data_IF_811117546035
#
_entry.id   IF_811117546035
#
_cell.length_a   1.000
_cell.length_b   1.000
_cell.length_c   1.000
_cell.angle_alpha   90.00
_cell.angle_beta   90.00
_cell.angle_gamma   90.00
#
_symmetry.space_group_name_H-M   'P 1'
#
loop_
_entity.id
_entity.type
_entity.pdbx_description
1 polymer ?
#
# COMPACT_ATOMS: atom_id res chain seq x y z
N UNK A 1 12.37 -13.82 14.64
CA UNK A 1 12.79 -14.19 13.98
C UNK A 1 12.27 -15.51 13.81
N UNK A 2 12.63 -16.51 14.18
CA UNK A 2 12.45 -17.77 13.88
C UNK A 2 10.87 -18.20 13.81
N UNK A 3 10.06 -17.67 14.14
CA UNK A 3 8.68 -17.35 14.08
C UNK A 3 7.99 -16.65 12.74
N UNK A 4 8.62 -15.98 12.71
CA UNK A 4 7.92 -14.86 10.81
C UNK A 4 8.46 -16.26 9.58
N UNK A 5 9.70 -16.69 9.22
CA UNK A 5 9.86 -17.06 8.54
C UNK A 5 9.33 -18.59 8.81
N UNK A 6 9.06 -19.37 9.78
CA UNK A 6 8.26 -20.40 9.64
C UNK A 6 6.72 -20.32 9.27
N UNK A 7 6.32 -19.18 9.79
CA UNK A 7 4.92 -18.60 9.45
C UNK A 7 5.00 -18.92 7.91
N UNK A 8 5.53 -18.04 7.12
CA UNK A 8 5.47 -17.64 5.72
C UNK A 8 6.15 -18.77 4.90
N UNK A 9 6.98 -19.80 6.18
CA UNK A 9 7.05 -20.94 5.06
C UNK A 9 5.79 -22.15 5.02
N UNK A 10 5.08 -22.33 6.06
CA UNK A 10 4.27 -23.33 6.31
C UNK A 10 3.17 -22.35 5.82
N UNK A 11 2.44 -21.33 5.38
CA UNK A 11 1.51 -20.73 5.26
C UNK A 11 1.46 -20.70 3.45
N UNK A 12 2.72 -20.67 3.22
CA UNK A 12 2.62 -20.90 1.46
C UNK A 12 2.64 -22.90 1.11
N UNK A 13 2.15 -23.54 1.89
CA UNK A 13 1.88 -24.67 1.52
C UNK A 13 0.36 -25.19 1.29
N UNK A 14 0.29 -25.31 0.04
CA UNK A 14 -0.91 -25.28 -0.68
C UNK A 14 -2.10 -26.54 0.32
N UNK A 15 -2.19 -27.49 0.80
CA UNK A 15 -3.07 -28.33 1.60
C UNK A 15 -3.32 -27.47 2.55
N UNK A 16 -2.36 -25.99 3.39
CA UNK A 16 -3.04 -25.28 4.66
C UNK A 16 -3.24 -24.35 3.67
N UNK A 17 -3.10 -23.61 2.70
CA UNK A 17 -4.18 -22.99 2.13
C UNK A 17 -5.73 -23.01 1.76
N UNK A 18 -5.71 -24.49 1.18
CA UNK A 18 -6.91 -24.59 0.65
C UNK A 18 -7.68 -24.94 2.32
N UNK A 19 -7.60 -25.61 3.12
CA UNK A 19 -8.34 -25.81 4.85
C UNK A 19 -8.40 -23.74 5.46
N UNK A 20 -7.39 -23.54 4.89
CA UNK A 20 -8.03 -21.84 5.30
C UNK A 20 -8.83 -21.25 4.66
N UNK A 21 -9.03 -21.84 3.31
CA UNK A 21 -10.51 -20.73 2.39
C UNK A 21 -11.65 -21.36 2.56
N UNK A 22 -11.45 -22.53 2.44
CA UNK A 22 -12.66 -23.72 2.85
C UNK A 22 -13.15 -23.39 4.12
N UNK A 23 -12.99 -22.91 5.03
CA UNK A 23 -13.41 -23.32 6.31
C UNK A 23 -13.99 -21.87 6.78
N UNK A 24 -15.42 -21.66 7.18
CA UNK A 24 -16.18 -20.77 7.70
C UNK A 24 -15.65 -19.88 8.62
N UNK A 25 -15.63 -20.75 9.70
CA UNK A 25 -14.21 -20.47 10.75
C UNK A 25 -13.37 -18.87 10.37
N UNK A 26 -12.58 -18.77 9.57
CA UNK A 26 -11.68 -17.98 9.30
C UNK A 26 -12.18 -16.92 9.15
N UNK A 27 -13.79 -16.83 7.90
CA UNK A 27 -14.26 -15.67 7.50
C UNK A 27 -13.98 -14.73 7.94
N UNK A 28 -14.52 -14.28 9.75
CA UNK A 28 -14.86 -13.04 10.43
C UNK A 28 -12.97 -12.22 10.89
N UNK A 29 -12.39 -13.27 10.79
CA UNK A 29 -11.20 -12.87 10.73
C UNK A 29 -10.69 -12.54 9.61
N UNK A 30 -10.73 -12.77 8.26
CA UNK A 30 -10.65 -12.35 7.43
C UNK A 30 -10.73 -10.91 7.16
N UNK A 31 -12.58 -11.18 7.25
CA UNK A 31 -12.86 -9.87 6.81
C UNK A 31 -12.89 -8.52 7.59
N UNK A 32 -11.81 -9.10 8.96
CA UNK A 32 -11.16 -8.01 9.49
C UNK A 32 -10.39 -6.84 8.64
N UNK A 33 -9.53 -7.83 8.12
CA UNK A 33 -8.27 -7.16 6.89
C UNK A 33 -8.76 -7.06 5.62
N UNK A 34 -9.88 -7.74 5.17
CA UNK A 34 -10.26 -7.87 3.49
C UNK A 34 -11.18 -7.21 3.60
N UNK A 35 -11.34 -5.92 2.56
CA UNK A 35 -12.84 -5.59 2.68
C UNK A 35 -14.08 -6.15 2.15
N UNK A 36 -13.87 -7.72 1.58
CA UNK A 36 -14.66 -7.80 0.54
C UNK A 36 -14.01 -8.82 -0.90
N UNK A 37 -14.84 -9.66 -0.97
CA UNK A 37 -14.09 -10.51 -2.48
C UNK A 37 -14.63 -9.72 -3.90
N UNK A 38 -15.23 -9.10 -3.63
CA UNK A 38 -16.02 -7.81 -4.91
C UNK A 38 -15.79 -6.72 -4.67
N UNK A 39 -15.42 -5.98 -6.01
CA UNK A 39 -15.46 -4.35 -6.11
C UNK A 39 -16.37 -3.83 -5.26
N UNK A 40 -17.72 -3.76 -5.28
CA UNK A 40 -18.84 -3.37 -4.97
C UNK A 40 -18.71 -3.41 -3.19
N UNK A 41 -18.07 -4.65 -2.61
CA UNK A 41 -17.85 -4.78 -0.64
C UNK A 41 -16.48 -3.71 -0.77
N UNK A 42 -15.53 -3.85 -1.19
CA UNK A 42 -14.56 -2.86 -1.50
C UNK A 42 -14.92 -1.28 -1.16
N UNK A 43 -15.67 -1.05 -1.84
CA UNK A 43 -15.88 0.44 -2.57
C UNK A 43 -17.30 0.88 -0.82
N UNK A 44 -18.00 -0.07 -0.73
CA UNK A 44 -18.96 0.00 0.64
C UNK A 44 -18.08 -0.08 2.03
N UNK A 45 -16.92 -0.65 2.04
CA UNK A 45 -16.51 -0.80 2.89
C UNK A 45 -14.95 0.62 2.95
N UNK A 46 -14.86 1.23 1.91
CA UNK A 46 -14.44 2.12 1.54
C UNK A 46 -15.02 3.67 2.17
N UNK A 47 -15.94 3.37 1.62
CA UNK A 47 -17.33 4.83 1.92
C UNK A 47 -17.32 4.96 3.90
N UNK A 48 -17.43 3.12 4.32
CA UNK A 48 -17.32 3.75 5.89
C UNK A 48 -16.17 3.98 6.35
N UNK A 49 -14.98 4.12 6.01
CA UNK A 49 -14.07 4.94 6.02
C UNK A 49 -14.33 6.35 5.83
N UNK A 50 -14.17 6.73 4.47
CA UNK A 50 -14.45 7.74 4.20
C UNK A 50 -15.14 9.05 5.16
N UNK A 51 -16.33 8.52 5.56
CA UNK A 51 -17.49 8.88 6.53
C UNK A 51 -16.76 9.25 7.68
N UNK A 52 -15.48 8.77 8.19
CA UNK A 52 -14.92 9.06 9.42
C UNK A 52 -13.03 10.00 9.03
N UNK A 53 -13.51 11.04 7.92
CA UNK A 53 -12.43 11.88 7.91
C UNK A 53 -11.11 11.17 7.38
N UNK A 54 -10.96 9.68 7.22
CA UNK A 54 -9.86 8.80 6.99
C UNK A 54 -10.01 8.56 5.54
N UNK A 55 -8.75 8.79 4.48
CA UNK A 55 -9.25 8.69 3.15
C UNK A 55 -8.25 6.97 2.97
N UNK A 56 -8.44 6.98 1.49
CA UNK A 56 -8.66 5.44 1.43
C UNK A 56 -7.83 5.30 0.42
N UNK A 57 -7.05 4.17 0.15
CA UNK A 57 -6.35 3.31 -1.24
C UNK A 57 -6.66 2.00 -1.27
N UNK A 58 -7.68 2.14 -2.57
CA UNK A 58 -7.73 0.34 -2.69
C UNK A 58 -6.96 -0.35 -3.60
N UNK A 59 -7.11 -2.18 -3.04
CA UNK A 59 -5.84 -2.68 -3.73
C UNK A 59 -6.73 -3.83 -3.96
N UNK A 60 -6.50 -4.54 -5.79
CA UNK A 60 -6.78 -5.73 -6.15
C UNK A 60 -5.51 -6.71 -5.60
N UNK A 61 -6.18 -7.30 -5.11
CA UNK A 61 -5.45 -8.57 -4.51
C UNK A 61 -4.43 -9.41 -5.12
N UNK A 62 -3.55 -9.69 -5.68
CA UNK A 62 -2.87 -9.93 -7.02
C UNK A 62 -1.24 -9.85 -6.92
N UNK A 63 -0.41 -10.50 -7.89
CA UNK A 63 0.98 -10.58 -8.18
C UNK A 63 1.61 -11.64 -8.58
N UNK A 64 1.85 -11.06 -9.91
CA UNK A 64 3.11 -11.49 -10.70
C UNK A 64 1.68 -12.53 -11.95
N UNK A 65 1.39 -11.65 -12.44
CA UNK A 65 0.44 -12.85 -13.60
C UNK A 65 1.01 -13.43 -14.85
N UNK A 66 0.53 -14.89 -15.14
CA UNK A 66 1.27 -15.72 -15.56
C UNK A 66 1.31 -15.25 -17.02
N UNK A 67 0.34 -14.66 -17.70
CA UNK A 67 0.63 -14.88 -19.22
C UNK A 67 -0.24 -13.15 -19.62
N UNK A 68 -0.02 -12.77 -20.51
CA UNK A 68 -0.90 -11.37 -21.01
C UNK A 68 -2.12 -11.40 -20.89
N UNK A 69 -2.92 -12.00 -21.14
CA UNK A 69 -4.14 -12.57 -21.20
C UNK A 69 -4.64 -11.92 -19.28
N UNK A 70 -3.87 -12.63 -18.40
CA UNK A 70 -4.76 -12.17 -17.09
C UNK A 70 -4.02 -10.82 -16.63
N UNK A 71 -2.91 -10.23 -17.16
CA UNK A 71 -2.56 -9.07 -17.42
C UNK A 71 -3.43 -8.09 -18.05
N UNK A 72 -4.05 -8.57 -18.68
CA UNK A 72 -4.84 -7.71 -19.45
C UNK A 72 -6.58 -7.52 -18.74
N UNK A 73 -6.85 -8.70 -18.06
CA UNK A 73 -7.56 -8.88 -16.80
C UNK A 73 -7.77 -7.81 -16.15
N UNK A 74 -6.46 -7.99 -15.15
CA UNK A 74 -6.17 -7.46 -14.40
C UNK A 74 -6.05 -5.49 -14.65
N UNK A 75 -5.60 -5.15 -15.53
CA UNK A 75 -5.89 -4.12 -16.05
C UNK A 75 -7.20 -3.67 -15.98
N UNK A 76 -7.96 -4.29 -16.89
CA UNK A 76 -9.46 -4.41 -17.17
C UNK A 76 -10.50 -4.52 -15.75
N UNK A 77 -9.53 -4.59 -14.43
CA UNK A 77 -9.86 -4.78 -13.10
C UNK A 77 -9.97 -2.87 -12.27
N UNK A 78 -8.23 -2.84 -13.02
CA UNK A 78 -7.95 -1.32 -12.48
C UNK A 78 -8.98 -0.20 -13.41
N UNK A 79 -9.06 -0.39 -14.33
CA UNK A 79 -10.11 0.27 -15.32
C UNK A 79 -11.72 0.63 -14.23
N UNK A 80 -11.92 -0.34 -14.44
CA UNK A 80 -13.35 -0.50 -13.88
C UNK A 80 -13.61 -0.02 -12.41
N UNK A 81 -12.41 -0.17 -11.86
CA UNK A 81 -11.89 0.27 -10.02
C UNK A 81 -11.95 1.63 -10.41
N UNK A 82 -11.49 2.59 -11.25
CA UNK A 82 -11.50 3.89 -11.57
C UNK A 82 -12.80 4.18 -12.06
N UNK A 83 -13.09 4.19 -12.41
CA UNK A 83 -15.25 4.20 -12.67
C UNK A 83 -16.05 3.85 -11.57
N UNK A 84 -15.76 3.00 -11.03
CA UNK A 84 -16.53 3.08 -10.25
C UNK A 84 -16.09 4.21 -8.49
N UNK A 85 -15.18 4.27 -8.23
CA UNK A 85 -14.35 5.53 -7.68
C UNK A 85 -14.93 6.50 -8.18
N UNK A 86 -14.81 6.96 -9.58
CA UNK A 86 -15.93 8.30 -10.09
C UNK A 86 -16.91 8.76 -9.50
N UNK A 87 -17.49 7.62 -9.23
CA UNK A 87 -19.20 7.65 -9.02
C UNK A 87 -19.38 7.91 -6.99
N UNK A 88 -18.63 7.45 -6.27
CA UNK A 88 -18.49 7.57 -5.28
C UNK A 88 -18.77 8.90 -4.39
N UNK A 89 -19.78 9.43 -3.78
CA UNK A 89 -20.22 10.73 -3.38
C UNK A 89 -18.91 11.88 -2.54
N UNK A 90 -18.14 11.05 -2.24
CA UNK A 90 -17.38 11.75 -1.07
C UNK A 90 -15.87 11.90 -2.24
N UNK A 91 -15.66 11.07 -3.14
CA UNK A 91 -15.20 11.64 -4.36
C UNK A 91 -15.37 12.22 -5.78
N UNK A 92 -16.94 12.37 -5.85
CA UNK A 92 -16.82 13.37 -6.61
C UNK A 92 -17.24 15.12 -5.90
N UNK A 93 -17.23 14.95 -4.53
CA UNK A 93 -17.21 16.63 -3.66
C UNK A 93 -15.93 17.00 -3.91
N UNK A 94 -14.75 16.02 -4.77
CA UNK A 94 -13.75 16.23 -4.32
C UNK A 94 -12.92 17.21 -5.71
N UNK A 95 -12.69 18.14 -5.28
CA UNK A 95 -12.05 18.90 -6.37
C UNK A 95 -10.89 19.18 -6.59
N UNK A 96 -9.97 18.70 -6.92
CA UNK A 96 -8.37 19.59 -7.30
C UNK A 96 -7.93 20.88 -7.62
N UNK A 97 -7.54 22.09 -6.62
CA UNK A 97 -7.81 23.17 -7.13
C UNK A 97 -6.11 23.82 -7.69
N UNK A 98 -5.47 22.38 -7.68
CA UNK A 98 -4.19 22.99 -8.73
C UNK A 98 -3.50 21.79 -9.70
N UNK A 99 -4.81 20.60 -9.94
CA UNK A 99 -4.30 20.01 -11.09
C UNK A 99 -3.18 18.53 -10.09
N UNK A 100 -2.30 18.84 -9.01
CA UNK A 100 -1.99 18.17 -8.35
C UNK A 100 -2.96 17.69 -7.16
N UNK A 101 -2.72 15.98 -6.95
CA UNK A 101 -3.83 15.21 -5.86
C UNK A 101 -2.66 14.78 -4.94
N UNK A 102 -2.62 15.92 -4.17
CA UNK A 102 -2.10 15.67 -2.76
C UNK A 102 -2.64 14.50 -2.02
N UNK A 103 -4.09 15.40 -1.69
CA UNK A 103 -5.22 14.61 -0.59
C UNK A 103 -6.49 14.27 -1.33
N UNK A 104 -6.07 12.98 -2.19
CA UNK A 104 -7.44 12.78 -2.59
C UNK A 104 -8.17 11.73 -1.54
N UNK A 105 -9.28 11.50 -1.83
CA UNK A 105 -9.90 10.97 -1.08
C UNK A 105 -9.85 9.50 -1.02
N UNK A 106 -10.02 8.63 -2.27
CA UNK A 106 -9.95 7.60 -2.66
C UNK A 106 -9.23 7.40 -3.83
N UNK A 107 -8.12 7.02 -3.55
CA UNK A 107 -7.12 5.97 -4.83
C UNK A 107 -6.87 4.91 -4.75
N UNK A 108 -6.44 4.21 -6.07
CA UNK A 108 -6.04 2.89 -6.17
C UNK A 108 -4.40 2.36 -5.63
N UNK A 109 -4.18 1.22 -5.75
CA UNK A 109 -2.84 0.73 -5.56
C UNK A 109 -2.69 0.00 -6.31
N UNK A 110 -1.32 -0.49 -7.21
CA UNK A 110 -1.14 -1.30 -8.60
C UNK A 110 0.07 -1.97 -8.26
N UNK A 111 0.56 -3.21 -8.43
CA UNK A 111 1.50 -4.01 -8.62
C UNK A 111 1.92 -4.22 -10.22
N UNK A 112 3.11 -3.85 -10.45
CA UNK A 112 3.62 -3.94 -12.13
C UNK A 112 3.52 -5.32 -12.94
N UNK A 113 3.93 -6.27 -11.24
CA UNK A 113 3.65 -7.62 -12.23
C UNK A 113 2.22 -7.72 -12.50
N UNK A 114 0.99 -7.23 -11.81
CA UNK A 114 0.27 -7.30 -12.51
C UNK A 114 -0.40 -7.02 -13.50
N UNK A 115 0.21 -5.47 -14.13
CA UNK A 115 0.20 -5.26 -15.26
C UNK A 115 1.00 -5.96 -16.33
N UNK A 116 1.56 -6.89 -16.49
CA UNK A 116 2.60 -7.64 -16.82
C UNK A 116 3.81 -7.56 -17.16
N UNK A 117 4.46 -7.31 -16.02
CA UNK A 117 5.63 -6.64 -16.15
C UNK A 117 7.08 -8.17 -16.49
N UNK A 118 6.54 -9.63 -15.69
CA UNK A 118 7.36 -10.56 -16.52
C UNK A 118 6.95 -11.22 -17.75
N UNK A 119 5.63 -10.02 -18.63
CA UNK A 119 5.29 -10.36 -19.49
C UNK A 119 6.39 -9.77 -20.61
N UNK A 120 6.88 -8.62 -20.11
CA UNK A 120 7.74 -7.36 -21.19
C UNK A 120 7.33 -5.65 -20.84
N UNK A 121 8.67 -5.22 -20.64
CA UNK A 121 8.62 -3.76 -19.80
C UNK A 121 7.91 -2.68 -20.81
N UNK A 122 7.93 -3.01 -21.75
CA UNK A 122 7.01 -2.73 -23.14
C UNK A 122 5.32 -2.63 -23.07
N UNK A 123 5.18 -3.68 -22.47
CA UNK A 123 3.92 -4.44 -22.75
C UNK A 123 3.19 -3.77 -21.24
N UNK A 124 3.57 -3.59 -19.89
CA UNK A 124 3.27 -2.94 -18.70
C UNK A 124 3.60 -2.15 -18.97
N UNK A 125 4.20 -1.45 -19.46
CA UNK A 125 4.56 -0.01 -19.64
C UNK A 125 3.03 0.69 -20.71
N UNK A 126 2.88 0.37 -21.63
CA UNK A 126 1.19 0.27 -22.40
C UNK A 126 -0.19 0.28 -21.25
N UNK A 127 -0.37 -0.98 -20.57
CA UNK A 127 -0.77 -1.50 -19.99
C UNK A 127 -0.86 -0.63 -18.48
N UNK A 128 -0.23 0.25 -18.25
CA UNK A 128 -0.22 1.08 -17.06
C UNK A 128 -0.12 2.75 -17.21
N UNK A 129 0.03 2.84 -18.46
CA UNK A 129 -0.19 4.11 -19.40
C UNK A 129 -2.03 4.32 -19.53
N UNK A 130 -2.21 2.54 -19.71
CA UNK A 130 -3.94 3.24 -20.25
C UNK A 130 -4.71 3.27 -18.64
N UNK A 131 -4.32 3.14 -17.43
CA UNK A 131 -4.59 2.66 -16.47
C UNK A 131 -4.67 4.21 -16.16
N UNK A 132 -3.65 5.11 -16.33
CA UNK A 132 -3.32 6.56 -15.71
C UNK A 132 -4.00 7.17 -16.19
N UNK A 133 -4.04 6.86 -17.50
CA UNK A 133 -5.38 7.45 -18.42
C UNK A 133 -6.50 8.04 -18.00
N UNK A 134 -6.72 6.90 -17.54
CA UNK A 134 -8.48 6.71 -16.96
C UNK A 134 -8.51 7.52 -15.56
N UNK A 135 -7.61 7.31 -14.96
CA UNK A 135 -7.25 7.78 -13.42
C UNK A 135 -7.43 9.19 -13.74
N UNK A 136 -6.46 9.58 -14.98
CA UNK A 136 -6.25 11.34 -15.07
C UNK A 136 -7.56 11.91 -15.66
N UNK A 137 -8.57 11.21 -16.11
CA UNK A 137 -9.68 11.89 -16.51
C UNK A 137 -10.64 11.69 -15.50
N UNK A 138 -10.38 10.71 -14.44
CA UNK A 138 -11.51 11.02 -13.59
C UNK A 138 -10.48 12.27 -12.01
N UNK A 139 -9.41 12.64 -12.48
CA UNK A 139 -8.94 13.30 -11.56
C UNK A 139 -8.39 12.48 -10.10
N UNK A 140 -8.17 11.30 -10.26
CA UNK A 140 -8.08 10.04 -9.27
C UNK A 140 -6.10 9.72 -9.75
N UNK A 141 -5.42 9.23 -8.55
CA UNK A 141 -3.96 8.95 -8.52
C UNK A 141 -4.19 7.39 -8.46
N UNK A 142 -3.04 6.83 -9.12
CA UNK A 142 -2.47 5.29 -9.23
C UNK A 142 -1.46 5.18 -8.31
N UNK A 143 -1.01 4.60 -7.63
CA UNK A 143 0.36 4.16 -6.24
C UNK A 143 1.04 2.83 -6.88
N UNK A 144 2.20 2.75 -7.59
CA UNK A 144 2.71 1.54 -8.03
C UNK A 144 2.97 1.09 -6.82
N UNK A 145 2.97 -0.04 -6.09
CA UNK A 145 3.43 -0.67 -4.73
C UNK A 145 4.68 -1.54 -5.66
N UNK A 146 5.43 -0.96 -4.36
CA UNK A 146 6.83 -2.11 -4.65
C UNK A 146 6.71 -3.24 -3.74
N UNK A 147 7.47 -4.43 -4.86
CA UNK A 147 7.12 -5.76 -5.14
C UNK A 147 8.70 -6.06 -4.66
N UNK A 148 8.95 -7.19 -4.43
CA UNK A 148 10.29 -7.66 -4.34
C UNK A 148 11.63 -6.85 -4.49
N UNK A 149 12.50 -7.34 -4.21
CA UNK A 149 13.79 -6.19 -4.58
C UNK A 149 14.29 -6.44 -6.02
N UNK A 150 14.38 -7.72 -6.76
CA UNK A 150 13.82 -8.34 -8.05
C UNK A 150 13.30 -7.19 -9.16
N UNK A 151 12.43 -6.26 -8.76
CA UNK A 151 11.53 -5.59 -9.49
C UNK A 151 12.05 -3.98 -9.19
N UNK A 152 12.98 -3.91 -7.89
CA UNK A 152 12.80 -2.14 -7.53
C UNK A 152 13.25 -1.56 -8.53
N UNK A 153 14.46 -1.70 -9.34
CA UNK A 153 14.91 -1.30 -10.24
C UNK A 153 13.88 -0.91 -12.03
N UNK A 154 13.56 -1.92 -12.02
CA UNK A 154 12.54 -2.10 -12.98
C UNK A 154 11.18 -0.78 -13.08
N UNK A 155 10.45 -0.98 -11.43
CA UNK A 155 9.69 0.24 -11.13
C UNK A 155 9.85 1.12 -10.53
N UNK A 156 11.12 1.48 -10.61
CA UNK A 156 11.99 3.21 -10.58
C UNK A 156 12.16 3.54 -11.79
N UNK A 157 12.66 2.62 -12.69
CA UNK A 157 12.64 3.09 -14.05
C UNK A 157 11.19 3.12 -14.97
N UNK A 158 10.23 2.02 -14.86
CA UNK A 158 9.08 2.78 -14.80
C UNK A 158 7.90 3.77 -14.39
N UNK A 159 8.40 4.36 -13.52
CA UNK A 159 7.88 5.44 -12.83
C UNK A 159 8.71 6.52 -13.72
N UNK A 160 9.73 6.74 -13.33
CA UNK A 160 10.49 7.88 -14.29
C UNK A 160 10.12 8.39 -15.70
N UNK A 161 9.93 6.91 -16.28
CA UNK A 161 9.81 7.25 -18.07
C UNK A 161 8.17 7.75 -17.94
N UNK A 162 6.72 6.95 -17.14
CA UNK A 162 6.35 7.50 -17.71
C UNK A 162 5.34 9.30 -16.66
N UNK A 163 6.14 9.79 -15.57
CA UNK A 163 5.54 10.32 -14.71
C UNK A 163 5.41 12.11 -15.70
N UNK A 164 6.19 12.41 -16.32
CA UNK A 164 6.20 13.34 -17.51
C UNK A 164 5.26 13.55 -17.59
N UNK A 165 4.76 12.62 -18.28
CA UNK A 165 3.25 12.45 -19.20
C UNK A 165 1.69 12.56 -17.91
N UNK A 166 2.26 11.51 -16.61
CA UNK A 166 0.81 11.16 -15.90
C UNK A 166 1.25 11.67 -14.42
N UNK A 167 1.69 13.02 -13.96
CA UNK A 167 1.74 12.94 -12.53
C UNK A 167 1.30 12.69 -11.63
N UNK A 168 -0.23 12.25 -12.00
CA UNK A 168 -0.96 10.99 -11.28
C UNK A 168 -0.86 10.05 -10.69
N UNK A 169 0.36 9.79 -10.34
CA UNK A 169 1.39 8.48 -10.15
C UNK A 169 2.50 9.23 -9.06
N UNK A 170 3.06 7.87 -8.91
CA UNK A 170 4.23 7.55 -7.21
C UNK A 170 4.50 6.18 -6.97
N UNK A 171 5.24 6.14 -6.00
CA UNK A 171 5.76 4.43 -5.91
C UNK A 171 6.17 4.71 -4.27
N UNK A 172 6.25 3.28 -3.93
CA UNK A 172 6.59 2.72 -2.92
C UNK A 172 7.65 2.81 -2.47
N UNK A 173 8.54 3.54 -1.23
CA UNK A 173 9.95 3.01 -1.14
C UNK A 173 9.82 2.07 0.22
N UNK A 174 11.08 1.16 0.24
CA UNK A 174 11.54 -0.10 1.07
C UNK A 174 12.63 0.28 2.17
N UNK A 175 12.20 0.63 3.29
CA UNK A 175 13.55 1.19 4.11
C UNK A 175 14.66 -0.08 4.85
N UNK A 176 13.97 -1.49 4.47
CA UNK A 176 14.93 -2.15 4.81
C UNK A 176 16.38 -2.65 3.86
N UNK A 177 16.13 -2.03 2.19
CA UNK A 177 16.65 -2.28 1.11
C UNK A 177 18.12 -1.13 1.49
N UNK A 178 19.25 -1.45 1.06
CA UNK A 178 20.80 -0.46 1.09
C UNK A 178 20.77 0.21 0.26
N UNK A 179 19.73 0.02 -1.04
CA UNK A 179 19.84 1.58 -1.79
C UNK A 179 18.68 2.70 -1.57
N UNK A 180 17.82 2.08 -1.01
CA UNK A 180 16.47 3.31 -0.72
C UNK A 180 17.15 4.70 -0.20
N UNK A 181 18.21 4.96 0.54
CA UNK A 181 18.44 6.28 0.83
C UNK A 181 18.68 7.09 -1.10
N UNK A 182 19.25 6.39 -2.03
CA UNK A 182 19.42 7.05 -3.61
C UNK A 182 18.01 7.39 -4.09
N UNK A 183 17.31 6.26 -3.74
CA UNK A 183 15.83 5.88 -4.38
C UNK A 183 15.17 7.22 -4.04
N UNK A 184 15.09 7.65 -2.56
CA UNK A 184 14.59 8.63 -1.82
C UNK A 184 14.90 10.25 -2.92
N UNK A 185 15.99 10.01 -2.85
CA UNK A 185 16.52 11.16 -4.03
C UNK A 185 16.42 11.50 -5.22
N UNK A 186 15.91 10.42 -6.04
CA UNK A 186 15.77 10.38 -7.01
C UNK A 186 13.59 10.67 -7.21
N UNK A 187 13.29 10.12 -6.52
CA UNK A 187 11.68 10.57 -6.20
C UNK A 187 11.65 11.64 -5.80
N UNK A 188 12.64 12.11 -4.79
CA UNK A 188 12.68 14.03 -4.57
C UNK A 188 12.87 14.66 -5.42
N UNK A 189 13.67 14.32 -6.64
CA UNK A 189 14.05 15.36 -7.40
C UNK A 189 12.93 14.82 -9.16
N UNK A 190 12.16 14.13 -9.32
CA UNK A 190 11.32 13.80 -10.13
C UNK A 190 10.16 14.27 -9.31
N UNK A 191 10.00 14.69 -8.40
CA UNK A 191 8.94 15.33 -7.86
C UNK A 191 7.40 14.09 -7.24
N UNK A 192 7.70 13.04 -7.53
CA UNK A 192 6.41 11.77 -7.45
C UNK A 192 6.39 11.88 -5.89
N UNK A 193 4.93 11.68 -5.63
CA UNK A 193 4.37 11.12 -4.04
C UNK A 193 5.18 9.72 -4.19
N UNK A 194 5.59 9.74 -2.43
CA UNK A 194 6.50 8.17 -2.43
C UNK A 194 5.68 7.95 -0.80
N UNK A 195 4.88 7.09 -1.32
CA UNK A 195 4.81 5.66 0.38
C UNK A 195 6.46 5.34 0.80
N UNK A 196 6.60 5.82 2.02
CA UNK A 196 7.29 5.06 3.09
C UNK A 196 7.23 3.77 3.56
N UNK A 197 7.67 2.54 3.46
CA UNK A 197 7.38 1.36 4.59
C UNK A 197 8.35 0.72 4.60
N UNK A 198 8.66 -0.25 5.22
CA UNK A 198 9.73 -1.01 6.40
C UNK A 198 9.86 -2.04 5.43
N UNK A 199 9.35 -2.47 4.54
CA UNK A 199 9.42 -3.82 3.69
C UNK A 199 8.76 -5.37 4.25
N UNK A 200 8.14 -5.76 2.91
CA UNK A 200 7.35 -6.59 3.09
C UNK A 200 7.87 -8.22 2.91
N UNK A 201 8.89 -8.31 2.37
CA UNK A 201 9.26 -9.09 1.33
C UNK A 201 10.31 -10.08 2.47
N UNK A 202 10.69 -11.08 2.20
CA UNK A 202 11.86 -11.94 2.55
C UNK A 202 13.26 -11.69 1.92
N UNK A 203 14.11 -10.61 1.98
CA UNK A 203 14.93 -10.34 1.54
C UNK A 203 16.64 -11.17 1.79
N UNK A 204 17.45 -11.49 0.54
CA UNK A 204 18.58 -11.88 0.99
C UNK A 204 18.94 -10.28 1.77
N UNK A 205 20.52 -10.60 3.06
CA UNK A 205 21.27 -10.17 3.30
C UNK A 205 22.14 -9.20 2.55
N UNK A 206 22.12 -9.55 1.47
CA UNK A 206 22.86 -9.39 0.56
C UNK A 206 22.53 -7.76 -0.71
N UNK A 207 21.37 -7.91 -0.05
CA UNK A 207 20.50 -6.50 -0.45
C UNK A 207 19.49 -5.53 0.21
N UNK A 208 19.26 -6.36 1.80
CA UNK A 208 18.48 -6.21 2.82
C UNK A 208 19.31 -5.87 3.73
N UNK A 209 19.11 -4.53 4.93
CA UNK A 209 19.57 -5.17 6.38
C UNK A 209 18.75 -5.97 7.25
N UNK A 210 19.28 -7.41 7.88
CA UNK A 210 18.89 -8.40 8.22
C UNK A 210 18.07 -7.78 9.66
N UNK A 211 18.83 -6.60 10.41
CA UNK A 211 18.61 -6.35 11.72
C UNK A 211 17.41 -5.11 11.82
N UNK A 212 16.26 -5.99 12.66
CA UNK A 212 15.39 -4.44 12.38
C UNK A 212 15.46 -3.23 13.34
N UNK A 213 16.72 -3.14 13.78
CA UNK A 213 17.47 -2.17 14.36
C UNK A 213 17.48 -0.61 13.21
N UNK A 214 18.43 -1.47 12.36
CA UNK A 214 19.11 -0.88 11.10
C UNK A 214 17.92 -0.44 10.09
N UNK A 215 16.88 -1.53 10.02
CA UNK A 215 15.33 -0.78 9.35
C UNK A 215 14.81 0.54 9.95
N UNK A 216 15.18 0.32 11.43
CA UNK A 216 14.54 1.24 11.89
C UNK A 216 15.37 2.47 11.56
N UNK A 217 16.31 2.23 12.04
CA UNK A 217 17.20 3.29 11.44
C UNK A 217 17.26 4.05 10.16
N UNK A 218 16.94 3.64 9.96
CA UNK A 218 17.05 3.54 8.06
C UNK A 218 15.26 4.45 7.72
N UNK A 219 14.27 4.25 8.33
CA UNK A 219 13.19 4.52 8.16
C UNK A 219 12.98 6.00 8.68
N UNK A 220 13.64 6.03 9.99
CA UNK A 220 13.78 7.63 10.29
C UNK A 220 14.21 8.52 9.49
N UNK A 221 15.62 7.74 8.92
CA UNK A 221 16.66 8.91 8.50
C UNK A 221 15.39 9.36 6.97
N UNK A 222 15.30 8.06 6.03
CA UNK A 222 14.34 8.48 5.14
C UNK A 222 12.99 9.32 5.14
N UNK A 223 12.10 8.73 6.24
CA UNK A 223 10.97 9.45 6.81
C UNK A 223 11.13 10.88 7.02
N UNK A 224 12.22 11.28 7.72
CA UNK A 224 12.95 12.77 7.76
C UNK A 224 13.01 13.33 6.62
N UNK A 225 13.88 12.84 5.65
CA UNK A 225 14.26 13.55 4.40
C UNK A 225 12.98 13.51 3.20
N UNK A 226 12.23 13.07 3.28
CA UNK A 226 10.96 12.80 2.17
C UNK A 226 10.47 13.40 2.89
N UNK A 227 9.88 14.12 4.42
CA UNK A 227 8.72 15.27 5.43
C UNK A 227 9.83 16.32 4.88
N UNK A 228 11.02 16.63 4.93
CA UNK A 228 11.70 17.93 4.70
C UNK A 228 11.50 18.39 3.14
N UNK A 229 11.56 17.49 1.90
CA UNK A 229 11.69 17.84 0.49
C UNK A 229 11.11 17.10 -0.36
N UNK A 230 10.20 16.03 0.29
CA UNK A 230 9.57 14.90 -0.54
C UNK A 230 8.31 15.58 -0.74
N UNK A 231 7.13 15.68 -1.91
CA UNK A 231 6.00 16.27 -2.40
C UNK A 231 4.98 15.21 -1.95
N UNK A 232 4.43 15.29 -0.93
CA UNK A 232 3.14 14.70 -0.68
C UNK A 232 3.31 13.05 -0.20
N UNK A 233 4.26 13.04 0.94
CA UNK A 233 4.83 11.59 1.08
C UNK A 233 4.07 11.04 2.53
N UNK A 234 4.12 9.75 2.12
CA UNK A 234 3.04 9.15 2.50
C UNK A 234 3.99 7.88 3.72
N UNK A 235 3.68 8.08 5.43
CA UNK A 235 4.51 7.36 5.97
C UNK A 235 3.65 6.57 6.75
N UNK A 236 3.71 5.41 5.70
CA UNK A 236 3.13 4.17 5.94
C UNK A 236 3.51 3.02 7.11
N UNK A 237 3.27 3.25 8.20
CA UNK A 237 3.36 2.27 9.39
C UNK A 237 2.04 2.14 10.42
N UNK A 238 2.42 1.20 10.98
CA UNK A 238 1.49 1.26 12.31
C UNK A 238 2.55 0.80 13.45
N UNK A 239 3.82 1.38 13.29
CA UNK A 239 4.56 1.32 14.51
C UNK A 239 4.93 2.68 15.46
N UNK A 240 4.07 2.73 16.62
CA UNK A 240 4.33 3.86 17.54
C UNK A 240 5.31 4.71 17.38
N UNK A 241 6.68 3.96 18.01
CA UNK A 241 7.86 4.74 17.63
C UNK A 241 7.96 5.37 16.65
N UNK A 242 7.90 4.93 14.98
CA UNK A 242 7.88 5.36 13.65
C UNK A 242 7.20 6.81 13.81
N UNK A 243 5.63 6.35 14.24
CA UNK A 243 4.64 7.61 14.26
C UNK A 243 4.82 8.89 15.39
N UNK A 244 5.51 8.30 16.48
CA UNK A 244 6.25 9.95 17.34
C UNK A 244 7.55 10.16 16.91
N UNK A 245 8.34 9.26 16.33
CA UNK A 245 9.22 10.00 15.29
C UNK A 245 9.00 11.01 14.67
N UNK A 246 7.90 10.72 13.93
CA UNK A 246 7.08 11.78 12.88
C UNK A 246 6.79 12.86 13.42
N UNK A 247 5.77 12.72 14.40
CA UNK A 247 5.21 13.69 15.01
C UNK A 247 6.34 14.66 15.39
N UNK A 248 7.33 14.39 16.67
CA UNK A 248 7.87 14.89 16.75
C UNK A 248 9.00 16.06 15.56
N UNK A 249 9.56 15.12 14.73
CA UNK A 249 10.42 15.84 14.00
C UNK A 249 9.20 17.01 12.93
N UNK A 250 8.18 16.82 12.72
CA UNK A 250 7.12 17.78 11.97
C UNK A 250 6.74 19.38 13.08
N UNK A 251 6.63 18.95 13.90
CA UNK A 251 6.77 19.73 15.31
C UNK A 251 7.88 20.60 15.02
N UNK A 252 9.38 19.72 15.39
CA UNK A 252 10.33 20.75 15.50
C UNK A 252 10.80 21.59 14.14
N UNK A 253 10.46 21.13 12.74
CA UNK A 253 10.52 21.38 11.51
C UNK A 253 9.12 22.21 11.59
N UNK A 254 8.35 22.90 12.00
CA UNK A 254 7.00 23.41 11.41
C UNK A 254 6.67 22.57 10.16
N UNK A 255 6.62 21.44 10.00
CA UNK A 255 5.56 20.94 8.99
C UNK A 255 4.33 21.01 8.80
N UNK A 256 3.81 21.54 7.36
CA UNK A 256 2.50 21.15 7.80
C UNK A 256 2.13 19.85 7.34
N UNK A 257 0.76 19.66 8.86
CA UNK A 257 -0.06 18.19 8.84
C UNK A 257 -0.68 18.22 7.23
N UNK A 258 -0.85 19.42 6.78
CA UNK A 258 -1.35 18.48 5.19
C UNK A 258 -0.76 18.48 4.46
N UNK A 259 0.77 19.03 4.35
CA UNK A 259 1.62 18.48 3.58
C UNK A 259 2.00 16.95 3.30
N UNK A 260 1.69 15.70 4.24
CA UNK A 260 2.11 14.71 3.80
C UNK A 260 0.58 14.16 4.40
N UNK A 261 0.65 12.76 4.93
CA UNK A 261 -0.13 11.86 5.41
C UNK A 261 0.60 10.20 5.78
N UNK A 262 -0.17 9.97 6.92
CA UNK A 262 -0.21 8.71 7.60
C UNK A 262 -0.59 7.33 7.07
N UNK A 263 0.16 6.31 6.98
CA UNK A 263 -0.77 5.26 6.26
C UNK A 263 -0.83 3.95 6.83
N UNK A 264 -1.80 3.70 6.99
CA UNK A 264 -2.03 2.56 8.27
C UNK A 264 -3.20 1.03 7.16
N UNK A 265 -2.48 -0.42 6.98
CA UNK A 265 -3.62 -1.17 7.10
C UNK A 265 -4.85 -1.39 7.57
N UNK A 266 -6.52 -1.30 6.61
CA UNK A 266 -7.25 -1.77 7.31
C UNK A 266 -7.42 -3.16 8.21
N UNK A 267 -8.32 -2.59 9.06
CA UNK A 267 -8.31 -3.33 10.22
C UNK A 267 -7.29 -3.46 11.44
N UNK A 268 -6.25 -2.19 11.04
CA UNK A 268 -5.21 -2.75 12.11
C UNK A 268 -5.43 -1.07 12.54
N UNK A 269 -5.06 -1.24 14.28
CA UNK A 269 -5.10 0.02 14.78
C UNK A 269 -5.81 0.75 14.33
N UNK A 270 -7.36 0.81 14.33
CA UNK A 270 -8.50 1.30 14.31
C UNK A 270 -8.16 2.89 15.33
N UNK A 271 -7.85 2.65 16.65
CA UNK A 271 -7.96 3.58 17.64
C UNK A 271 -6.96 4.78 17.08
N UNK A 272 -5.49 3.78 16.73
CA UNK A 272 -4.46 4.89 16.27
C UNK A 272 -5.03 5.60 14.98
N UNK A 273 -5.56 5.27 13.79
CA UNK A 273 -5.84 5.86 12.68
C UNK A 273 -6.66 7.27 13.14
N UNK A 274 -7.77 6.63 14.09
CA UNK A 274 -8.91 8.37 14.73
C UNK A 274 -8.11 8.79 15.56
N UNK A 275 -7.22 8.48 16.30
CA UNK A 275 -5.84 9.46 17.02
C UNK A 275 -5.65 10.60 16.02
N UNK A 276 -5.12 10.32 14.95
CA UNK A 276 -4.47 10.79 14.25
C UNK A 276 -5.21 11.80 13.33
N UNK A 277 -6.46 11.56 13.04
CA UNK A 277 -7.12 12.54 12.64
C UNK A 277 -8.10 13.37 13.19
N UNK A 278 -7.88 13.21 14.92
CA UNK A 278 -8.20 14.25 15.76
C UNK A 278 -6.88 14.79 16.08
N UNK A 279 -5.67 14.89 15.82
CA UNK A 279 -4.60 15.49 15.91
C UNK A 279 -4.52 16.30 14.86
N UNK A 280 -5.63 16.22 13.70
CA UNK A 280 -5.17 17.12 12.66
C UNK A 280 -4.32 16.67 11.25
N UNK A 281 -3.86 15.05 11.28
CA UNK A 281 -3.11 14.62 10.08
C UNK A 281 -3.90 14.19 9.69
N UNK A 282 -3.44 13.94 8.17
CA UNK A 282 -3.99 13.47 7.31
C UNK A 282 -3.88 11.83 7.29
N UNK A 283 -4.66 10.85 7.34
CA UNK A 283 -4.79 9.53 7.23
C UNK A 283 -5.17 8.98 6.40
N UNK A 284 -4.36 7.84 5.41
CA UNK A 284 -5.19 6.97 4.66
C UNK A 284 -5.16 5.28 5.44
N UNK A 285 -6.15 4.91 4.73
CA UNK A 285 -6.12 3.23 4.92
C UNK A 285 -5.48 2.68 3.54
N UNK A 286 -5.31 1.47 3.84
CA UNK A 286 -5.00 0.35 2.14
C UNK A 286 -5.76 -0.67 2.40
N UNK A 287 -7.01 -0.57 1.98
CA UNK A 287 -8.22 -1.42 1.62
C UNK A 287 -8.05 -2.14 0.69
N UNK A 288 -7.54 -3.36 1.17
CA UNK A 288 -7.65 -4.99 0.23
C UNK A 288 -8.28 -5.55 -0.47
N UNK A 289 -9.15 -6.11 -1.23
CA UNK A 289 -10.58 -6.88 -1.51
C UNK A 289 -9.52 -7.85 -2.69
N UNK A 290 -10.44 -9.15 -2.96
CA UNK A 290 -10.53 -9.65 -4.29
C UNK A 290 -10.09 -11.24 -3.59
N UNK A 291 -9.90 -12.11 -4.91
CA UNK A 291 -9.87 -13.37 -4.38
C UNK A 291 -8.34 -13.93 -3.76
N UNK A 292 -7.43 -13.54 -3.77
CA UNK A 292 -6.09 -13.71 -4.13
C UNK A 292 -5.78 -13.28 -2.63
N UNK A 293 -7.05 -13.40 -1.19
CA UNK A 293 -6.37 -12.57 -0.25
C UNK A 293 -4.91 -14.02 0.60
N UNK A 294 -5.20 -14.91 0.53
CA UNK A 294 -4.71 -15.91 1.21
C UNK A 294 -3.39 -15.43 1.55
N UNK A 295 -2.52 -15.25 0.33
CA UNK A 295 -0.95 -14.78 0.70
C UNK A 295 -0.56 -13.18 1.56
N UNK A 296 -1.86 -12.70 1.30
CA UNK A 296 -1.64 -11.25 1.86
C UNK A 296 -2.11 -11.43 2.93
N UNK A 297 -3.27 -12.42 3.71
CA UNK A 297 -3.42 -12.38 5.31
C UNK A 297 -2.30 -13.09 5.79
N UNK A 298 -1.28 -14.11 5.49
CA UNK A 298 -0.58 -14.68 6.12
C UNK A 298 0.52 -13.60 5.95
N UNK A 299 0.95 -12.95 5.80
CA UNK A 299 1.81 -11.55 5.71
C UNK A 299 1.36 -10.67 6.96
N UNK A 300 0.22 -10.72 7.19
CA UNK A 300 -0.50 -9.68 7.91
C UNK A 300 -0.49 -11.02 9.38
N UNK A 301 -0.62 -12.07 9.20
CA UNK A 301 -0.49 -12.77 10.64
C UNK A 301 0.54 -12.87 11.34
N UNK A 302 1.91 -13.15 10.05
CA UNK A 302 3.40 -13.38 10.84
C UNK A 302 4.12 -11.84 11.00
N UNK A 303 3.54 -10.64 11.08
CA UNK A 303 4.00 -9.32 11.46
C UNK A 303 3.19 -9.18 12.78
N UNK A 304 2.39 -9.76 13.49
CA UNK A 304 2.13 -9.39 14.91
C UNK A 304 1.76 -10.69 15.73
N UNK A 305 2.52 -11.60 16.77
CA UNK A 305 2.15 -12.73 17.40
C UNK A 305 1.21 -12.17 18.38
N UNK A 306 0.78 -11.17 18.50
CA UNK A 306 -0.72 -10.77 19.53
C UNK A 306 -1.42 -11.33 18.57
N UNK A 307 -1.60 -10.97 16.76
CA UNK A 307 -2.89 -11.59 15.89
C UNK A 307 -3.08 -13.03 16.12
N UNK A 308 -1.95 -13.52 16.16
CA UNK A 308 -1.75 -15.04 16.20
C UNK A 308 -2.18 -15.45 17.55
N UNK A 309 -2.73 -14.62 18.76
CA UNK A 309 -3.16 -15.14 19.84
C UNK A 309 -4.32 -14.64 19.99
N UNK A 310 -5.19 -13.42 19.35
CA UNK A 310 -6.31 -12.93 18.72
C UNK A 310 -7.13 -14.62 17.99
N UNK A 311 -6.13 -15.06 16.98
CA UNK A 311 -6.67 -16.14 16.61
C UNK A 311 -6.99 -17.33 17.57
N UNK A 312 -6.04 -17.60 18.32
CA UNK A 312 -6.26 -18.51 19.44
C UNK A 312 -7.29 -18.74 20.22
N UNK A 313 -7.20 -16.90 20.54
CA UNK A 313 -8.93 -17.01 21.68
C UNK A 313 -10.37 -16.89 20.88
N UNK A 314 -10.28 -16.92 19.26
CA UNK A 314 -11.37 -17.20 18.25
C UNK A 314 -11.52 -18.67 18.47
N UNK A 315 -10.65 -19.44 19.13
CA UNK A 315 -10.62 -21.13 19.03
C UNK A 315 -11.26 -21.89 20.78
N UNK A 316 -11.18 -20.60 21.20
CA UNK A 316 -11.69 -20.81 22.49
C UNK A 316 -13.17 -20.24 22.92
N UNK A 317 -13.64 -19.66 22.21
CA UNK A 317 -15.08 -18.66 22.29
C UNK A 317 -16.10 -19.35 21.26
N UNK A 318 -15.98 -20.94 21.32
CA UNK A 318 -16.68 -21.63 20.72
C UNK A 318 -17.55 -21.81 22.54
#
# INVERSE_FOLDING_TARGET
>A
MLSRSLILRTSAWPPVERLVRNTRIFRPLVSRFIAGDNLNEAIDASVKVLDRDIKVTLDYLGENTANEAEALEAKATYIRMLDRIANVPQFKAYHPTDGRLPADPLNISIKLTQCGLDQGEAFAEKNYRDVLEVAKSHGNFVRIDMEASAYTERTMAMIERVFPDYPNTGTVLQSYLYRTDEDVERMIALGARVRLVKGAYLEPKEVAHPEKEKVDEAYVRQMRRLLEAGFYPAIATQDEKMIDEAKRFVAEKKIDKGSFEFQMLYGIRRDLQESLVKEGYNVRVYVPFGDAWYPYFTRRLAERPANIVFIAKSFFKG
#
